data_IF_737716415017
#
_entry.id   IF_737716415017
#
_cell.length_a   1.000
_cell.length_b   1.000
_cell.length_c   1.000
_cell.angle_alpha   90.00
_cell.angle_beta   90.00
_cell.angle_gamma   90.00
#
_symmetry.space_group_name_H-M   'P 1'
#
loop_
_entity.id
_entity.type
_entity.pdbx_description
1 polymer ?
#
# COMPACT_ATOMS: atom_id res chain seq x y z
N UNK A 1 12.07 -36.02 16.69
CA UNK A 1 12.07 -34.67 18.18
C UNK A 1 12.98 -33.88 17.56
N UNK A 2 11.92 -32.33 16.76
CA UNK A 2 13.32 -31.52 15.97
C UNK A 2 14.07 -31.21 17.04
N UNK A 3 15.65 -31.23 16.82
CA UNK A 3 16.72 -30.91 17.31
C UNK A 3 16.53 -29.29 18.04
N UNK A 4 16.99 -28.81 18.44
CA UNK A 4 17.05 -27.14 18.79
C UNK A 4 17.44 -26.17 17.93
N UNK A 5 18.76 -26.56 16.82
CA UNK A 5 19.37 -26.19 15.67
C UNK A 5 18.37 -25.92 15.10
N UNK A 6 17.06 -26.87 14.41
CA UNK A 6 16.50 -27.42 13.32
C UNK A 6 15.68 -26.09 13.77
N UNK A 7 15.03 -25.81 15.09
CA UNK A 7 13.69 -25.20 15.28
C UNK A 7 13.89 -23.46 15.04
N UNK A 8 15.31 -23.30 15.43
CA UNK A 8 16.14 -22.02 15.34
C UNK A 8 16.17 -21.53 13.78
N UNK A 9 16.54 -22.84 12.62
CA UNK A 9 16.37 -22.55 11.43
C UNK A 9 15.43 -22.44 11.10
N UNK A 10 14.16 -23.11 11.21
CA UNK A 10 12.75 -22.82 10.61
C UNK A 10 12.10 -21.43 11.16
N UNK A 11 12.21 -21.01 12.55
CA UNK A 11 11.98 -19.43 12.56
C UNK A 11 13.27 -18.66 11.80
N UNK A 12 14.02 -18.70 11.44
CA UNK A 12 14.90 -18.10 10.80
C UNK A 12 14.63 -17.93 9.00
N UNK A 13 13.79 -18.92 8.72
CA UNK A 13 13.54 -18.83 7.50
C UNK A 13 12.34 -18.27 7.15
N UNK A 14 10.69 -18.55 8.07
CA UNK A 14 9.81 -18.26 8.46
C UNK A 14 10.26 -16.44 8.55
N UNK A 15 10.90 -15.95 9.39
CA UNK A 15 11.43 -14.84 9.29
C UNK A 15 11.58 -14.18 8.43
N UNK A 16 12.43 -14.70 7.43
CA UNK A 16 13.04 -14.25 6.22
C UNK A 16 11.78 -14.50 5.28
N UNK A 17 11.17 -15.19 4.90
CA UNK A 17 9.83 -15.11 4.23
C UNK A 17 8.79 -13.87 4.33
N UNK A 18 8.35 -13.72 5.87
CA UNK A 18 7.41 -12.44 6.18
C UNK A 18 8.07 -11.32 5.92
N UNK A 19 9.93 -10.97 6.03
CA UNK A 19 10.56 -9.59 5.61
C UNK A 19 10.33 -9.23 4.60
N UNK A 20 10.55 -10.36 3.81
CA UNK A 20 10.65 -10.75 2.04
C UNK A 20 9.19 -10.20 1.85
N UNK A 21 8.12 -11.01 1.68
CA UNK A 21 6.65 -10.31 1.77
C UNK A 21 6.37 -8.73 1.84
N UNK A 22 6.98 -8.48 3.55
CA UNK A 22 6.84 -6.98 4.07
C UNK A 22 7.19 -6.22 2.94
N UNK A 23 8.64 -6.38 2.62
CA UNK A 23 8.92 -5.59 1.54
C UNK A 23 8.84 -5.58 0.36
N UNK A 24 8.30 -6.89 -0.52
CA UNK A 24 7.65 -6.59 -1.64
C UNK A 24 6.34 -5.68 -1.75
N UNK A 25 5.42 -5.92 -0.67
CA UNK A 25 4.01 -5.16 -0.60
C UNK A 25 4.66 -3.66 -0.28
N UNK A 26 5.55 -3.26 0.28
CA UNK A 26 6.37 -1.68 0.27
C UNK A 26 6.95 -1.05 -0.76
N UNK A 27 7.56 -2.06 -1.61
CA UNK A 27 7.88 -1.57 -3.10
C UNK A 27 6.78 -1.76 -3.79
N UNK A 28 5.61 -2.66 -3.95
CA UNK A 28 4.33 -2.19 -4.86
C UNK A 28 3.74 -0.88 -4.50
N UNK A 29 3.79 -0.60 -3.06
CA UNK A 29 2.57 0.31 -3.03
C UNK A 29 3.86 1.25 -3.42
N UNK A 30 4.61 1.74 -3.54
CA UNK A 30 5.86 2.36 -4.27
C UNK A 30 5.55 2.38 -5.27
N UNK A 31 5.61 1.42 -6.26
CA UNK A 31 5.47 1.37 -8.06
C UNK A 31 3.83 2.18 -8.08
N UNK A 32 3.10 1.35 -7.71
CA UNK A 32 1.62 1.95 -7.46
C UNK A 32 1.37 3.79 -7.39
N UNK A 33 2.39 4.22 -6.92
CA UNK A 33 2.50 5.96 -6.51
C UNK A 33 3.28 6.38 -7.45
N UNK A 34 4.29 5.85 -7.80
CA UNK A 34 5.08 5.98 -9.43
C UNK A 34 4.38 5.96 -10.24
N UNK A 35 3.71 5.29 -10.48
CA UNK A 35 2.93 4.87 -11.94
C UNK A 35 1.53 6.00 -12.12
N UNK A 36 0.86 6.08 -10.62
CA UNK A 36 -0.13 6.95 -10.36
C UNK A 36 0.11 8.41 -11.02
N UNK A 37 1.25 9.01 -9.89
CA UNK A 37 1.95 10.43 -10.36
C UNK A 37 2.42 10.43 -12.05
N UNK A 38 2.77 9.48 -12.87
CA UNK A 38 3.63 9.13 -14.13
C UNK A 38 1.81 9.52 -14.88
N UNK A 39 0.86 8.57 -14.60
CA UNK A 39 -0.12 8.96 -15.44
C UNK A 39 -0.69 10.02 -15.29
N UNK A 40 -1.14 10.87 -14.31
CA UNK A 40 -1.81 11.72 -14.09
C UNK A 40 -0.91 12.99 -14.55
N UNK A 41 0.53 13.25 -14.74
CA UNK A 41 1.77 14.28 -15.22
C UNK A 41 1.15 13.56 -16.57
N UNK A 42 1.18 12.28 -17.32
CA UNK A 42 1.33 12.55 -18.68
C UNK A 42 -0.28 12.64 -19.25
N UNK A 43 -0.92 12.86 -18.69
CA UNK A 43 -2.47 13.40 -19.02
C UNK A 43 -3.43 12.08 -19.58
N UNK A 44 -2.44 10.70 -18.77
CA UNK A 44 -3.25 9.26 -19.43
C UNK A 44 -4.76 8.97 -18.69
N UNK A 45 -4.25 9.52 -17.70
CA UNK A 45 -5.67 9.14 -16.47
C UNK A 45 -6.21 10.87 -16.66
N UNK A 46 -7.66 10.31 -16.67
CA UNK A 46 -8.98 11.24 -16.60
C UNK A 46 -9.12 11.85 -14.97
N UNK A 47 -9.37 12.92 -15.09
CA UNK A 47 -10.01 13.73 -13.87
C UNK A 47 -11.02 12.97 -13.29
N UNK A 48 -11.85 12.10 -13.89
CA UNK A 48 -13.09 11.47 -13.63
C UNK A 48 -12.70 9.95 -13.08
N UNK A 49 -11.57 9.70 -13.74
CA UNK A 49 -10.63 8.32 -12.94
C UNK A 49 -9.97 8.70 -11.76
N UNK A 50 -9.19 9.66 -11.72
CA UNK A 50 -8.67 10.52 -10.22
C UNK A 50 -9.25 10.68 -9.26
N UNK A 51 -10.50 11.31 -9.54
CA UNK A 51 -11.10 11.27 -8.60
C UNK A 51 -12.00 10.42 -7.84
N UNK A 52 -12.79 9.28 -9.08
CA UNK A 52 -13.12 8.21 -8.27
C UNK A 52 -12.24 7.45 -7.44
N UNK A 53 -10.77 7.50 -7.95
CA UNK A 53 -10.09 6.20 -7.11
C UNK A 53 -9.36 7.27 -5.70
N UNK A 54 -9.33 8.85 -5.75
CA UNK A 54 -9.20 9.40 -4.59
C UNK A 54 -10.67 9.14 -3.14
N UNK A 55 -11.57 8.91 -4.05
CA UNK A 55 -12.38 8.81 -2.87
C UNK A 55 -12.40 7.78 -2.74
N UNK A 56 -12.28 6.69 -3.45
CA UNK A 56 -12.34 5.14 -3.23
C UNK A 56 -10.84 4.99 -2.20
N UNK A 57 -9.81 5.81 -1.95
CA UNK A 57 -9.14 5.69 -1.49
C UNK A 57 -9.07 6.71 -0.04
N UNK A 58 -9.63 7.34 0.29
CA UNK A 58 -10.37 8.19 1.49
C UNK A 58 -11.09 7.66 1.84
N UNK A 59 -11.63 6.60 1.29
CA UNK A 59 -12.94 5.91 2.34
C UNK A 59 -12.25 4.40 2.99
N UNK A 60 -11.30 4.03 2.24
CA UNK A 60 -10.60 2.85 2.96
C UNK A 60 -9.15 3.28 3.60
N UNK A 61 -8.82 4.24 3.35
CA UNK A 61 -7.50 4.73 4.70
C UNK A 61 -7.46 4.25 5.64
N UNK A 62 -8.36 4.87 6.40
CA UNK A 62 -8.67 5.13 7.74
C UNK A 62 -9.43 3.58 8.31
N UNK A 63 -9.84 2.62 7.06
CA UNK A 63 -10.62 1.36 7.69
C UNK A 63 -9.98 0.44 8.53
N UNK A 64 -10.29 0.09 9.69
CA UNK A 64 -8.88 -0.54 10.24
C UNK A 64 -8.92 -2.23 9.65
N UNK A 65 -10.60 -2.22 9.67
CA UNK A 65 -11.53 -3.56 9.20
C UNK A 65 -10.73 -4.38 7.93
N UNK A 66 -10.82 -3.07 6.72
CA UNK A 66 -10.61 -3.46 5.32
C UNK A 66 -9.04 -3.84 5.45
N UNK A 67 -8.50 -3.13 6.41
CA UNK A 67 -7.02 -2.80 6.18
C UNK A 67 -6.19 -4.35 7.03
N UNK A 68 -7.02 -4.67 8.02
CA UNK A 68 -6.96 -6.49 8.94
C UNK A 68 -7.38 -7.41 7.49
N UNK A 69 -8.49 -7.19 6.88
CA UNK A 69 -8.54 -7.95 5.87
C UNK A 69 -7.47 -8.39 4.88
N UNK A 70 -6.83 -7.28 4.32
CA UNK A 70 -5.93 -7.16 3.26
C UNK A 70 -4.26 -7.26 3.86
N UNK A 71 -4.17 -7.11 5.18
CA UNK A 71 -2.49 -7.45 5.55
C UNK A 71 -2.70 -8.29 7.08
N UNK A 72 -3.77 -8.88 7.38
CA UNK A 72 -3.80 -9.65 8.45
C UNK A 72 -3.43 -9.13 9.59
N UNK A 73 -2.19 -9.62 10.75
CA UNK A 73 -1.55 -8.98 11.96
C UNK A 73 -0.95 -8.45 11.42
N UNK A 74 -0.30 -7.42 10.07
CA UNK A 74 0.07 -6.31 9.60
C UNK A 74 -0.72 -5.22 9.40
N UNK A 75 -1.77 -5.25 9.70
CA UNK A 75 -2.71 -4.32 9.45
C UNK A 75 -1.92 -3.03 9.94
N UNK A 76 -1.57 -2.53 10.80
CA UNK A 76 -0.70 -1.17 11.17
C UNK A 76 0.44 -1.09 10.18
N UNK A 77 1.06 -1.90 9.52
CA UNK A 77 1.90 -1.43 8.37
C UNK A 77 1.48 -1.13 7.05
N UNK A 78 -0.07 -1.83 6.71
CA UNK A 78 -0.95 -1.62 5.69
C UNK A 78 -1.85 -0.04 5.68
N UNK A 79 -1.48 0.33 6.89
CA UNK A 79 -2.90 1.57 6.76
C UNK A 79 -1.32 3.04 7.28
N UNK A 80 -0.35 2.40 6.76
CA UNK A 80 0.63 3.32 6.64
C UNK A 80 1.04 3.37 4.91
N UNK A 81 1.16 2.14 4.51
CA UNK A 81 1.05 2.09 2.80
C UNK A 81 0.05 3.18 2.10
N UNK A 82 -1.33 2.59 2.42
CA UNK A 82 -2.55 3.16 2.61
C UNK A 82 -2.56 4.61 2.85
N UNK A 83 -2.39 4.88 3.93
CA UNK A 83 -2.17 6.52 3.73
C UNK A 83 -1.41 7.11 2.98
N UNK A 84 0.02 6.61 2.43
CA UNK A 84 0.96 7.28 1.54
C UNK A 84 0.22 7.18 -0.02
N UNK A 85 -0.96 6.27 -0.38
CA UNK A 85 -1.13 6.25 -1.39
C UNK A 85 -2.07 7.15 -1.83
N UNK A 86 -3.27 7.40 -0.53
CA UNK A 86 -4.01 8.31 -0.40
C UNK A 86 -3.06 9.66 -0.52
N UNK A 87 -2.43 10.05 0.20
CA UNK A 87 -1.82 11.48 0.02
C UNK A 87 -1.01 11.92 -1.50
N UNK A 88 -0.56 11.03 -2.17
CA UNK A 88 0.51 10.79 -3.53
C UNK A 88 -1.61 11.08 -4.53
N UNK A 89 -2.59 10.23 -4.29
CA UNK A 89 -3.54 10.97 -5.00
C UNK A 89 -4.31 12.20 -4.23
N UNK A 90 -4.44 12.75 -3.68
CA UNK A 90 -4.62 14.25 -2.55
C UNK A 90 -3.43 14.97 -3.46
N UNK A 91 -2.05 15.21 -3.72
CA UNK A 91 -0.84 15.90 -4.30
C UNK A 91 -1.49 15.90 -5.75
N UNK A 92 -2.30 14.59 -6.57
CA UNK A 92 -2.67 14.83 -7.44
C UNK A 92 -3.71 15.37 -8.20
N UNK A 93 -4.69 15.59 -7.49
CA UNK A 93 -6.24 16.39 -7.14
C UNK A 93 -6.00 17.58 -7.26
N UNK A 94 -4.54 18.15 -6.20
CA UNK A 94 -4.25 19.69 -6.30
C UNK A 94 -4.06 20.00 -7.42
N UNK A 95 -2.79 19.35 -7.97
CA UNK A 95 -2.02 19.45 -9.04
C UNK A 95 -2.92 20.06 -10.15
N UNK A 96 -3.86 19.42 -10.58
CA UNK A 96 -5.35 19.38 -11.41
C UNK A 96 -6.16 20.58 -10.99
N UNK A 97 -5.86 21.12 -9.82
CA UNK A 97 -7.53 22.10 -8.90
C UNK A 97 -8.93 21.25 -9.28
N UNK A 98 -8.91 19.85 -8.78
CA UNK A 98 -9.56 18.65 -8.56
C UNK A 98 -10.55 19.37 -7.12
N UNK A 99 -11.83 19.02 -7.11
CA UNK A 99 -12.10 19.53 -5.73
C UNK A 99 -12.19 17.94 -4.67
N UNK A 100 -11.46 18.15 -3.51
CA UNK A 100 -10.88 17.50 -2.47
C UNK A 100 -12.20 17.04 -1.43
#
# INVERSE_FOLDING_TARGET
MMNFLQTILALAVAAAIIIGLLTFIGLLAKFQCYRTIKQVESGKMSDATLMRRYNMTKKYKDSVFWTFFNYGIYYKYGKKLNQKVFEVFKECMIKRNLPL
#
